data_IF_753873983428
#
_entry.id   IF_753873983428
#
_cell.length_a   1.000
_cell.length_b   1.000
_cell.length_c   1.000
_cell.angle_alpha   90.00
_cell.angle_beta   90.00
_cell.angle_gamma   90.00
#
_symmetry.space_group_name_H-M   'P 1'
#
loop_
_entity.id
_entity.type
_entity.pdbx_description
1 polymer ?
#
# COMPACT_ATOMS: atom_id res chain seq x y z
N UNK A 1 -42.06 -47.53 31.52
CA UNK A 1 -41.60 -47.65 30.13
C UNK A 1 -40.37 -47.04 29.54
N UNK A 2 -39.59 -47.76 29.39
CA UNK A 2 -38.30 -47.37 29.49
C UNK A 2 -37.79 -48.26 27.78
N UNK A 3 -37.52 -47.48 26.48
CA UNK A 3 -37.12 -48.07 25.00
C UNK A 3 -36.10 -48.93 25.65
N UNK A 4 -36.02 -49.93 25.23
CA UNK A 4 -34.93 -50.62 25.38
C UNK A 4 -33.91 -51.05 24.13
N UNK A 5 -32.77 -51.03 24.20
CA UNK A 5 -31.96 -51.73 22.94
C UNK A 5 -32.23 -51.75 21.37
N UNK A 6 -33.19 -52.82 21.79
CA UNK A 6 -33.78 -53.53 20.90
C UNK A 6 -34.91 -52.58 20.03
N UNK A 7 -35.62 -51.98 21.07
CA UNK A 7 -36.75 -51.05 20.71
C UNK A 7 -35.96 -49.48 19.69
N UNK A 8 -34.90 -49.27 19.75
CA UNK A 8 -34.28 -48.49 18.94
C UNK A 8 -34.35 -48.88 17.58
N UNK A 9 -33.37 -50.64 17.58
CA UNK A 9 -33.08 -50.63 16.37
C UNK A 9 -34.39 -50.99 15.34
N UNK A 10 -35.06 -51.69 16.25
CA UNK A 10 -36.83 -51.99 15.36
C UNK A 10 -37.70 -50.63 15.08
N UNK A 11 -37.15 -49.61 15.33
CA UNK A 11 -37.85 -47.91 14.48
C UNK A 11 -37.61 -47.67 13.41
N UNK A 12 -39.16 -47.72 12.72
CA UNK A 12 -38.83 -47.29 11.50
C UNK A 12 -39.53 -45.56 11.17
N UNK A 13 -38.42 -45.04 10.31
CA UNK A 13 -38.98 -43.34 10.38
C UNK A 13 -39.87 -42.99 9.06
N UNK A 14 -40.86 -42.80 8.73
CA UNK A 14 -41.01 -42.50 7.34
C UNK A 14 -40.46 -40.91 6.80
N UNK A 15 -39.95 -41.08 5.42
CA UNK A 15 -39.12 -40.38 4.83
C UNK A 15 -40.07 -39.36 4.01
N UNK A 16 -39.36 -37.74 4.25
CA UNK A 16 -39.98 -36.95 3.90
C UNK A 16 -38.95 -35.93 3.10
N UNK A 17 -39.82 -35.31 1.69
CA UNK A 17 -38.90 -34.41 1.01
C UNK A 17 -37.79 -33.37 1.72
N UNK A 18 -37.50 -32.81 2.58
CA UNK A 18 -36.71 -32.22 3.26
C UNK A 18 -36.97 -32.91 5.06
N UNK A 19 -35.63 -33.60 4.91
CA UNK A 19 -35.84 -34.60 6.35
C UNK A 19 -33.87 -34.66 6.32
N UNK A 20 -33.93 -35.71 7.64
CA UNK A 20 -32.29 -36.03 7.77
C UNK A 20 -31.91 -37.03 7.20
N UNK A 21 -30.88 -37.50 6.52
CA UNK A 21 -30.17 -38.31 5.91
C UNK A 21 -30.59 -39.58 6.96
N UNK A 22 -31.37 -40.77 5.84
CA UNK A 22 -31.74 -42.25 6.66
C UNK A 22 -30.17 -42.77 7.22
N UNK A 23 -28.86 -42.69 5.69
CA UNK A 23 -27.92 -43.43 6.65
C UNK A 23 -27.40 -42.94 7.79
N UNK A 24 -27.57 -41.67 7.68
CA UNK A 24 -26.72 -41.27 8.85
C UNK A 24 -27.83 -41.25 10.45
N UNK A 25 -29.09 -41.57 10.27
CA UNK A 25 -29.44 -41.81 11.45
C UNK A 25 -29.65 -43.07 11.34
N UNK A 26 -29.63 -44.17 10.65
CA UNK A 26 -29.04 -45.07 10.93
C UNK A 26 -27.79 -45.51 12.05
N UNK A 27 -26.55 -45.39 11.22
CA UNK A 27 -25.67 -44.93 11.43
C UNK A 27 -25.63 -44.79 13.54
N UNK A 28 -26.03 -43.27 13.28
CA UNK A 28 -26.39 -42.87 14.98
C UNK A 28 -27.59 -43.98 15.80
N UNK A 29 -28.30 -44.60 15.68
CA UNK A 29 -28.95 -45.37 16.03
C UNK A 29 -28.31 -46.51 16.57
N UNK A 30 -27.61 -46.94 15.67
CA UNK A 30 -26.59 -48.51 15.87
C UNK A 30 -25.48 -48.07 17.44
N UNK A 31 -25.25 -46.16 17.34
CA UNK A 31 -24.11 -46.42 18.09
C UNK A 31 -25.34 -45.96 19.49
N UNK A 32 -26.62 -45.70 19.16
CA UNK A 32 -27.63 -45.59 20.82
C UNK A 32 -27.52 -46.47 21.10
N UNK A 33 -27.80 -47.77 20.92
CA UNK A 33 -28.54 -48.76 20.88
C UNK A 33 -27.38 -49.51 21.48
N UNK A 34 -26.21 -49.58 20.86
CA UNK A 34 -24.89 -50.13 21.51
C UNK A 34 -24.67 -49.00 23.16
N UNK A 35 -24.35 -48.39 23.03
CA UNK A 35 -25.02 -47.59 24.43
C UNK A 35 -25.77 -47.88 24.98
N UNK A 36 -26.87 -47.74 24.69
CA UNK A 36 -28.28 -48.81 25.92
C UNK A 36 -28.17 -49.72 26.08
N UNK A 37 -27.29 -50.98 25.58
CA UNK A 37 -27.25 -52.08 25.56
C UNK A 37 -25.67 -52.53 26.79
N UNK A 38 -24.67 -51.74 26.44
CA UNK A 38 -23.70 -51.43 27.51
C UNK A 38 -24.54 -51.19 29.00
N UNK A 39 -25.36 -49.63 29.19
CA UNK A 39 -25.49 -49.33 30.48
C UNK A 39 -26.73 -50.49 31.18
N UNK A 40 -27.44 -51.26 30.21
CA UNK A 40 -28.30 -52.16 30.64
C UNK A 40 -27.76 -53.47 30.80
N UNK A 41 -26.18 -53.52 30.75
CA UNK A 41 -25.32 -54.96 31.12
C UNK A 41 -24.71 -54.29 32.63
N UNK A 42 -23.98 -52.99 32.28
CA UNK A 42 -23.67 -52.12 33.53
C UNK A 42 -24.55 -51.89 35.03
N UNK A 43 -26.06 -52.03 34.42
CA UNK A 43 -27.09 -51.90 35.52
C UNK A 43 -27.22 -53.00 35.89
N UNK A 44 -27.32 -54.28 35.09
CA UNK A 44 -27.58 -55.73 35.44
C UNK A 44 -26.15 -56.18 36.72
N UNK A 45 -25.22 -55.67 36.27
CA UNK A 45 -24.33 -56.32 37.08
C UNK A 45 -23.70 -55.38 38.65
N UNK A 46 -24.21 -54.09 38.24
CA UNK A 46 -24.59 -53.29 39.61
C UNK A 46 -25.97 -54.34 40.50
N UNK A 47 -26.72 -54.36 40.00
CA UNK A 47 -27.86 -55.16 40.64
C UNK A 47 -27.21 -56.91 41.01
N UNK A 48 -26.31 -57.38 40.04
CA UNK A 48 -26.24 -58.34 40.76
C UNK A 48 -24.73 -58.48 42.00
N UNK A 49 -24.25 -57.51 41.82
CA UNK A 49 -23.11 -56.72 43.01
C UNK A 49 -23.84 -56.61 44.28
N UNK A 50 -25.28 -55.71 44.30
CA UNK A 50 -25.57 -55.03 45.44
C UNK A 50 -26.16 -56.63 46.39
N UNK A 51 -27.32 -57.21 45.13
CA UNK A 51 -27.58 -58.81 46.05
C UNK A 51 -26.84 -59.32 46.56
N UNK A 52 -25.48 -59.50 45.81
CA UNK A 52 -24.01 -60.46 46.54
C UNK A 52 -23.60 -59.61 47.63
N UNK A 53 -23.72 -58.22 47.90
CA UNK A 53 -23.36 -57.42 49.07
C UNK A 53 -24.44 -57.98 50.61
N UNK A 54 -25.73 -57.55 49.83
CA UNK A 54 -26.49 -57.66 50.82
C UNK A 54 -26.51 -59.49 51.54
N UNK A 55 -26.45 -60.03 50.69
CA UNK A 55 -26.50 -61.44 51.02
C UNK A 55 -25.28 -61.46 52.27
N UNK A 56 -24.01 -61.27 51.66
CA UNK A 56 -22.59 -61.46 52.53
C UNK A 56 -22.77 -60.84 53.56
N UNK A 57 -23.73 -58.93 53.97
CA UNK A 57 -24.27 -58.63 54.81
C UNK A 57 -24.89 -59.22 55.48
N UNK A 58 -25.89 -59.89 55.28
CA UNK A 58 -26.94 -61.19 56.36
C UNK A 58 -26.24 -62.51 56.62
N UNK A 59 -24.91 -62.61 56.04
CA UNK A 59 -24.36 -63.91 56.53
C UNK A 59 -23.41 -63.25 57.65
N UNK A 60 -23.10 -62.10 57.74
CA UNK A 60 -22.08 -61.73 58.82
C UNK A 60 -23.05 -61.54 60.41
N UNK A 61 -22.04 -62.66 61.39
CA UNK A 61 -23.13 -62.77 62.79
C UNK A 61 -22.75 -61.09 63.52
N UNK A 62 -23.53 -60.86 64.22
CA UNK A 62 -23.67 -59.46 64.91
C UNK A 62 -23.40 -59.30 65.81
N UNK A 63 -22.05 -59.96 66.12
CA UNK A 63 -20.97 -59.78 67.88
C UNK A 63 -19.86 -59.17 66.94
N UNK A 64 -19.34 -59.48 65.97
CA UNK A 64 -17.97 -57.99 65.88
C UNK A 64 -18.44 -57.03 65.41
N UNK A 65 -19.73 -56.05 64.71
CA UNK A 65 -20.56 -55.18 64.55
C UNK A 65 -20.32 -53.92 65.80
N UNK A 66 -19.93 -54.03 66.64
CA UNK A 66 -20.51 -53.19 67.40
C UNK A 66 -18.85 -52.23 67.52
N UNK A 67 -17.56 -52.80 68.10
CA UNK A 67 -16.44 -52.65 67.90
C UNK A 67 -15.82 -51.68 67.08
N UNK A 68 -15.88 -52.58 65.61
CA UNK A 68 -15.25 -52.01 64.17
C UNK A 68 -16.44 -50.91 64.05
N UNK A 69 -17.54 -50.64 64.14
CA UNK A 69 -18.31 -49.90 64.40
C UNK A 69 -17.70 -48.23 65.06
N UNK A 70 -17.47 -48.13 66.28
CA UNK A 70 -16.99 -47.48 67.03
C UNK A 70 -16.17 -46.88 66.22
N UNK A 71 -14.49 -47.93 65.82
CA UNK A 71 -13.49 -47.55 65.21
C UNK A 71 -13.46 -46.79 64.03
N UNK A 72 -14.20 -47.20 63.33
CA UNK A 72 -14.64 -46.76 62.11
C UNK A 72 -15.37 -45.30 61.73
N UNK A 73 -16.08 -44.84 62.75
CA UNK A 73 -16.76 -43.35 62.90
C UNK A 73 -15.65 -42.45 63.61
N UNK A 74 -14.65 -42.89 64.33
CA UNK A 74 -13.60 -42.04 64.36
C UNK A 74 -12.20 -41.59 63.48
N UNK A 75 -12.46 -42.65 62.26
CA UNK A 75 -11.38 -42.29 61.17
C UNK A 75 -12.02 -41.97 60.25
N UNK A 76 -13.47 -42.41 60.16
CA UNK A 76 -14.40 -41.42 58.95
C UNK A 76 -14.38 -40.03 59.17
N UNK A 77 -14.02 -39.27 60.53
CA UNK A 77 -13.99 -38.30 61.45
C UNK A 77 -13.16 -37.80 61.36
N UNK A 78 -11.65 -37.92 61.11
CA UNK A 78 -10.39 -37.77 61.10
C UNK A 78 -10.24 -37.40 59.00
N UNK A 79 -10.77 -38.33 58.77
CA UNK A 79 -10.48 -38.33 57.29
C UNK A 79 -11.65 -37.07 56.76
N UNK A 80 -12.29 -36.59 57.25
CA UNK A 80 -13.57 -35.49 57.38
C UNK A 80 -12.49 -34.55 57.09
N UNK A 81 -11.73 -34.08 58.41
CA UNK A 81 -10.80 -33.27 58.63
C UNK A 81 -9.42 -32.63 58.06
N UNK A 82 -9.41 -33.94 57.40
CA UNK A 82 -8.12 -33.57 56.23
C UNK A 82 -8.44 -33.28 54.52
N UNK A 83 -9.97 -34.22 54.43
CA UNK A 83 -10.42 -33.25 53.36
C UNK A 83 -11.04 -31.52 53.32
N UNK A 84 -11.50 -31.19 54.66
CA UNK A 84 -11.51 -30.01 55.14
C UNK A 84 -10.72 -29.22 54.49
N UNK A 85 -9.78 -29.70 55.42
CA UNK A 85 -8.11 -28.55 55.63
C UNK A 85 -7.52 -28.71 54.00
N UNK A 86 -7.39 -30.32 53.25
CA UNK A 86 -7.29 -30.17 52.13
C UNK A 86 -7.94 -29.17 50.69
N UNK A 87 -8.72 -29.44 51.14
CA UNK A 87 -10.00 -28.29 50.56
C UNK A 87 -10.05 -26.65 50.51
N UNK A 88 -9.37 -26.39 52.01
CA UNK A 88 -8.97 -25.03 52.31
C UNK A 88 -7.61 -24.63 51.80
N UNK A 89 -6.96 -25.29 51.36
CA UNK A 89 -5.86 -25.40 51.19
C UNK A 89 -5.42 -25.16 49.36
N UNK A 90 -6.31 -25.94 48.64
CA UNK A 90 -6.66 -25.86 47.54
C UNK A 90 -7.36 -24.71 47.05
N UNK A 91 -8.41 -24.19 47.96
CA UNK A 91 -9.09 -22.78 47.38
C UNK A 91 -7.81 -22.01 47.54
N UNK A 92 -6.95 -21.85 48.67
CA UNK A 92 -6.20 -20.26 48.80
C UNK A 92 -5.00 -21.13 47.34
N UNK A 93 -4.99 -21.77 47.13
CA UNK A 93 -3.77 -22.08 45.96
C UNK A 93 -4.44 -21.75 44.25
N UNK A 94 -5.52 -21.93 44.71
CA UNK A 94 -6.35 -21.37 43.18
C UNK A 94 -6.60 -19.73 43.10
N UNK A 95 -6.82 -19.21 44.91
CA UNK A 95 -7.07 -17.72 44.44
C UNK A 95 -5.47 -17.51 44.68
N UNK A 96 -4.72 -17.74 44.80
CA UNK A 96 -3.15 -17.17 44.72
C UNK A 96 -2.75 -17.63 43.59
N UNK A 97 -2.99 -18.61 42.44
CA UNK A 97 -3.08 -18.64 40.69
C UNK A 97 -3.85 -18.02 40.62
N UNK A 98 -4.97 -17.44 40.57
CA UNK A 98 -6.02 -16.37 40.03
C UNK A 98 -5.56 -15.20 40.24
N UNK A 99 -4.59 -14.40 41.76
CA UNK A 99 -4.12 -13.17 41.62
C UNK A 99 -2.57 -12.81 41.13
N UNK A 100 -1.73 -14.13 40.90
CA UNK A 100 -0.87 -14.80 39.72
C UNK A 100 -1.10 -14.18 38.82
N UNK A 101 -1.66 -14.57 38.15
CA UNK A 101 -2.21 -14.57 36.38
C UNK A 101 -2.86 -13.40 36.71
N UNK A 102 -3.90 -12.49 37.27
CA UNK A 102 -4.34 -11.41 37.29
C UNK A 102 -2.97 -10.20 36.99
N UNK A 103 -1.87 -10.47 37.93
CA UNK A 103 -0.92 -9.56 37.72
C UNK A 103 0.00 -9.71 36.44
N UNK A 104 -0.07 -10.80 36.24
CA UNK A 104 0.24 -11.10 34.79
C UNK A 104 0.08 -10.53 34.02
N UNK A 105 -1.33 -10.53 33.95
CA UNK A 105 -2.26 -10.35 32.81
C UNK A 105 -2.19 -8.57 32.95
N UNK A 106 -2.31 -8.25 33.83
CA UNK A 106 -2.05 -6.81 33.77
C UNK A 106 -0.68 -6.33 33.46
N UNK A 107 0.07 -6.60 33.72
CA UNK A 107 1.84 -6.13 33.53
C UNK A 107 1.76 -6.17 31.97
N UNK A 108 1.13 -7.62 30.70
CA UNK A 108 0.99 -7.79 29.68
C UNK A 108 0.31 -6.43 28.82
N UNK A 109 -1.26 -6.53 29.68
CA UNK A 109 -1.82 -5.16 28.92
C UNK A 109 -0.87 -4.21 29.13
N UNK A 110 -0.28 -3.89 30.36
CA UNK A 110 0.68 -2.45 30.64
C UNK A 110 2.02 -2.20 29.48
N UNK A 111 2.24 -3.49 29.20
CA UNK A 111 3.51 -3.53 28.34
C UNK A 111 2.69 -3.60 26.65
N UNK A 112 2.42 -3.83 26.28
CA UNK A 112 1.38 -4.19 25.07
C UNK A 112 1.01 -2.27 25.09
N UNK A 113 0.26 -2.03 26.04
CA UNK A 113 0.18 -0.22 25.55
C UNK A 113 0.54 0.39 25.23
N UNK A 114 1.95 0.26 26.30
CA UNK A 114 3.26 1.05 25.81
C UNK A 114 3.67 0.77 24.81
N UNK A 115 3.86 -0.16 23.95
CA UNK A 115 4.61 -1.02 22.97
C UNK A 115 3.49 -0.29 22.07
N UNK A 116 1.97 -0.22 21.30
CA UNK A 116 1.63 0.20 20.81
C UNK A 116 1.28 1.74 20.83
N UNK A 117 1.22 2.50 22.16
CA UNK A 117 1.80 4.06 21.80
C UNK A 117 3.22 4.28 21.40
N UNK A 118 4.23 3.56 21.53
CA UNK A 118 5.35 3.79 21.10
C UNK A 118 5.38 3.43 19.30
N UNK A 119 4.62 2.75 18.76
CA UNK A 119 4.37 2.84 17.37
C UNK A 119 3.71 3.59 17.32
N UNK A 120 2.29 4.09 17.62
CA UNK A 120 1.34 4.68 17.46
C UNK A 120 2.42 6.40 17.10
N UNK A 121 3.32 6.76 18.24
CA UNK A 121 4.23 7.90 17.89
C UNK A 121 5.21 7.79 17.19
N UNK A 122 6.08 7.07 16.44
CA UNK A 122 7.07 6.20 15.62
C UNK A 122 6.13 6.81 14.45
N UNK A 123 5.12 6.05 14.06
CA UNK A 123 4.05 6.42 13.03
C UNK A 123 3.63 7.44 12.42
N UNK A 124 2.81 8.42 13.73
CA UNK A 124 2.85 9.93 13.18
C UNK A 124 4.35 10.64 13.16
N UNK A 125 5.16 10.62 14.07
CA UNK A 125 6.54 11.57 13.46
C UNK A 125 7.29 10.85 11.97
N UNK A 126 6.84 9.74 11.83
CA UNK A 126 7.04 9.11 10.27
C UNK A 126 6.33 10.03 9.30
N UNK A 127 4.83 9.72 9.32
CA UNK A 127 4.05 10.36 8.74
C UNK A 127 4.50 12.08 8.78
N UNK A 128 4.89 13.11 9.92
CA UNK A 128 5.15 14.40 9.71
C UNK A 128 6.20 14.61 9.10
N UNK A 129 7.17 13.76 9.18
CA UNK A 129 8.29 14.05 8.63
C UNK A 129 8.44 13.50 7.24
N UNK A 130 7.33 12.69 6.65
CA UNK A 130 7.22 12.59 5.24
C UNK A 130 6.14 13.90 4.62
N UNK A 131 4.98 14.44 5.27
CA UNK A 131 4.64 15.05 5.00
C UNK A 131 5.32 16.98 4.96
N UNK A 132 6.38 16.90 5.90
CA UNK A 132 7.81 18.04 5.56
C UNK A 132 8.12 17.90 3.90
N UNK A 133 8.70 16.45 4.38
CA UNK A 133 9.33 16.64 2.40
C UNK A 133 8.67 17.01 1.54
N UNK A 134 7.09 16.48 1.59
CA UNK A 134 6.75 16.14 0.75
C UNK A 134 6.16 17.76 0.52
N UNK A 135 5.93 18.89 1.54
CA UNK A 135 5.45 20.31 1.31
C UNK A 135 6.70 21.12 0.90
N UNK A 136 8.33 20.32 1.29
CA UNK A 136 9.32 20.90 1.08
C UNK A 136 9.73 21.12 -0.92
N UNK A 137 9.57 19.77 -1.10
CA UNK A 137 9.67 19.50 -2.54
C UNK A 137 8.58 20.15 -3.38
N UNK A 138 7.01 19.97 -2.83
CA UNK A 138 6.04 20.96 -3.94
C UNK A 138 6.53 22.73 -3.72
N UNK A 139 7.27 22.90 -2.36
CA UNK A 139 7.64 24.53 -2.19
C UNK A 139 8.92 24.71 -3.62
N UNK A 140 9.59 23.77 -3.92
CA UNK A 140 10.38 23.98 -4.64
C UNK A 140 10.73 23.85 -6.02
N UNK A 141 9.45 22.47 -5.96
CA UNK A 141 8.69 22.65 -7.91
C UNK A 141 7.87 23.66 -8.02
N UNK A 142 7.26 24.31 -6.90
CA UNK A 142 6.65 25.83 -7.61
C UNK A 142 6.87 26.65 -7.81
N UNK A 143 8.22 26.79 -6.84
CA UNK A 143 9.32 28.34 -7.01
C UNK A 143 9.98 27.98 -8.21
N UNK A 144 10.41 26.44 -8.56
CA UNK A 144 11.49 26.52 -10.00
C UNK A 144 10.55 26.79 -11.15
N UNK A 145 9.02 26.52 -11.00
CA UNK A 145 7.93 26.90 -11.60
C UNK A 145 7.98 28.29 -11.96
N UNK A 146 7.51 28.76 -10.92
CA UNK A 146 7.63 30.11 -10.91
C UNK A 146 8.79 31.19 -11.90
N UNK A 147 9.88 30.48 -11.51
CA UNK A 147 11.32 31.35 -11.87
C UNK A 147 11.59 31.47 -13.64
N UNK A 148 10.35 29.75 -14.02
CA UNK A 148 10.51 29.15 -15.44
C UNK A 148 9.65 30.42 -15.86
N UNK A 149 8.33 30.50 -15.56
CA UNK A 149 7.32 31.63 -16.07
C UNK A 149 7.83 32.75 -16.27
N UNK A 150 8.62 33.11 -15.26
CA UNK A 150 9.36 35.02 -14.83
C UNK A 150 10.31 34.98 -16.21
N UNK A 151 11.23 33.86 -16.15
CA UNK A 151 12.13 33.55 -17.11
C UNK A 151 11.40 33.68 -18.91
N UNK A 152 10.32 33.24 -18.93
CA UNK A 152 9.53 33.11 -20.11
C UNK A 152 9.02 34.13 -20.70
N UNK A 153 8.37 34.89 -19.51
CA UNK A 153 8.17 36.48 -19.46
C UNK A 153 9.00 37.63 -20.00
N UNK A 154 10.25 37.55 -19.20
CA UNK A 154 11.49 38.25 -20.15
C UNK A 154 11.89 38.25 -20.94
N UNK A 155 12.09 37.28 -21.98
CA UNK A 155 12.45 36.57 -22.89
C UNK A 155 11.19 37.14 -23.85
N UNK A 156 9.92 36.99 -23.84
CA UNK A 156 8.84 37.84 -24.55
C UNK A 156 9.03 38.93 -24.62
N UNK A 157 9.13 39.67 -23.34
CA UNK A 157 9.42 41.41 -23.01
C UNK A 157 10.81 41.75 -24.06
N UNK A 158 11.71 41.15 -23.85
CA UNK A 158 12.98 41.18 -24.64
C UNK A 158 12.65 41.05 -25.95
N UNK A 159 11.84 39.56 -26.86
CA UNK A 159 11.71 39.77 -28.21
C UNK A 159 10.55 40.85 -28.69
N UNK A 160 9.74 41.69 -28.32
CA UNK A 160 9.15 42.26 -28.26
C UNK A 160 9.60 43.87 -28.87
N UNK A 161 10.01 43.81 -27.41
CA UNK A 161 11.45 45.49 -27.66
C UNK A 161 12.21 45.29 -29.08
N UNK A 162 13.08 43.77 -29.11
CA UNK A 162 14.13 43.39 -30.37
C UNK A 162 13.26 43.89 -31.46
N UNK A 163 11.58 43.62 -31.66
CA UNK A 163 10.99 43.34 -32.96
C UNK A 163 10.54 44.88 -32.94
N UNK A 164 10.24 45.72 -32.13
CA UNK A 164 10.00 47.25 -32.18
C UNK A 164 11.32 48.41 -32.68
N UNK A 165 12.21 47.51 -31.90
CA UNK A 165 13.49 48.31 -32.37
C UNK A 165 13.90 48.06 -33.58
N UNK A 166 13.79 46.61 -34.15
CA UNK A 166 14.07 46.49 -35.53
C UNK A 166 13.47 46.88 -36.79
N UNK A 167 11.71 47.25 -36.25
CA UNK A 167 10.75 47.55 -37.44
C UNK A 167 10.94 49.23 -37.26
N UNK A 168 11.36 50.26 -36.45
CA UNK A 168 11.98 51.27 -36.45
C UNK A 168 13.14 51.60 -37.22
N UNK A 169 14.27 50.84 -37.14
CA UNK A 169 15.31 50.77 -37.60
C UNK A 169 15.01 50.22 -39.24
N UNK A 170 14.36 49.82 -39.88
CA UNK A 170 13.92 49.45 -40.88
C UNK A 170 13.31 50.57 -41.57
N UNK A 171 12.52 50.96 -40.81
CA UNK A 171 11.73 52.61 -41.20
C UNK A 171 12.50 53.31 -41.36
N UNK A 172 13.89 53.57 -40.49
CA UNK A 172 14.66 54.20 -40.31
C UNK A 172 15.54 54.65 -41.81
N UNK A 173 15.93 53.40 -42.23
CA UNK A 173 16.64 52.81 -43.29
C UNK A 173 15.99 53.38 -44.87
N UNK A 174 14.34 52.83 -44.05
CA UNK A 174 13.41 53.42 -46.00
C UNK A 174 13.41 54.67 -45.73
N UNK A 175 13.07 55.82 -44.98
CA UNK A 175 12.89 56.91 -45.00
C UNK A 175 14.28 57.54 -45.47
N UNK A 176 15.58 57.15 -44.88
CA UNK A 176 16.71 57.90 -45.56
C UNK A 176 16.95 57.33 -46.90
N UNK A 177 16.54 56.29 -47.43
CA UNK A 177 16.46 55.91 -48.85
C UNK A 177 15.57 56.45 -49.78
N UNK A 178 14.45 56.56 -49.29
CA UNK A 178 13.30 57.63 -49.88
C UNK A 178 13.94 59.12 -49.77
N UNK A 179 14.43 59.48 -48.90
CA UNK A 179 14.89 61.19 -49.08
C UNK A 179 16.00 61.29 -49.55
N UNK A 180 16.87 60.34 -49.58
CA UNK A 180 17.68 60.33 -50.86
C UNK A 180 17.70 60.08 -52.23
N UNK A 181 16.41 59.60 -52.43
CA UNK A 181 15.73 59.23 -53.89
C UNK A 181 15.29 60.66 -54.20
N UNK A 182 14.48 61.19 -53.49
CA UNK A 182 13.58 62.21 -53.45
C UNK A 182 15.03 63.71 -54.35
N UNK A 183 16.08 63.25 -53.32
CA UNK A 183 17.47 64.15 -53.59
C UNK A 183 17.70 63.63 -55.16
N UNK A 184 17.87 62.25 -55.39
CA UNK A 184 18.34 62.46 -56.77
C UNK A 184 17.01 62.49 -57.71
N UNK A 185 16.05 62.36 -57.80
CA UNK A 185 14.74 62.61 -58.49
C UNK A 185 14.18 63.98 -58.87
N UNK A 186 14.72 64.87 -58.18
CA UNK A 186 14.86 66.23 -58.45
C UNK A 186 16.18 66.38 -59.59
N UNK A 187 15.80 65.61 -60.67
CA UNK A 187 16.35 66.12 -62.03
C UNK A 187 15.63 67.25 -62.03
N UNK A 188 16.81 68.86 -62.34
CA UNK A 188 16.90 70.64 -62.39
C UNK A 188 16.32 69.92 -63.96
N UNK A 189 15.28 70.78 -64.15
CA UNK A 189 15.25 71.19 -65.57
C UNK A 189 16.52 71.21 -66.47
N UNK A 190 16.75 69.76 -67.33
CA UNK A 190 17.71 70.09 -68.24
C UNK A 190 17.83 71.47 -68.94
N UNK A 191 19.23 71.86 -69.06
CA UNK A 191 19.48 73.04 -69.13
C UNK A 191 19.73 72.64 -70.87
N UNK A 192 18.93 73.30 -71.53
CA UNK A 192 18.96 73.26 -73.29
C UNK A 192 19.83 73.05 -74.04
N UNK A 193 21.13 73.02 -73.40
CA UNK A 193 22.52 72.59 -73.86
C UNK A 193 23.15 71.43 -73.77
N UNK A 194 22.97 70.67 -75.09
CA UNK A 194 23.84 69.52 -75.53
C UNK A 194 24.91 69.73 -75.40
N UNK A 195 26.21 70.33 -74.75
CA UNK A 195 27.46 70.42 -75.16
C UNK A 195 28.71 69.88 -74.35
N UNK A 196 28.16 69.63 -72.82
CA UNK A 196 29.11 68.97 -71.83
C UNK A 196 28.87 67.12 -71.73
N UNK A 197 28.78 66.54 -72.94
CA UNK A 197 28.85 65.14 -72.87
C UNK A 197 30.20 64.80 -73.66
N UNK A 198 31.13 64.82 -72.45
CA UNK A 198 32.89 64.94 -73.18
C UNK A 198 33.96 65.24 -71.96
N UNK A 199 33.58 64.01 -71.46
CA UNK A 199 34.83 62.70 -70.59
C UNK A 199 34.30 61.69 -69.68
N UNK A 200 33.56 60.80 -70.69
CA UNK A 200 34.02 59.37 -69.98
C UNK A 200 35.38 58.87 -70.83
N UNK A 201 36.41 59.09 -69.69
CA UNK A 201 37.53 58.48 -70.28
C UNK A 201 37.78 57.20 -69.55
N UNK A 202 37.35 55.93 -70.25
CA UNK A 202 37.56 54.51 -69.78
C UNK A 202 39.13 54.26 -69.89
N UNK A 203 40.12 54.49 -68.94
CA UNK A 203 41.13 54.13 -68.54
C UNK A 203 41.73 52.56 -67.67
N UNK A 204 42.00 51.01 -68.79
CA UNK A 204 42.02 50.52 -67.89
C UNK A 204 43.56 50.25 -67.96
N UNK A 205 43.92 50.09 -66.75
CA UNK A 205 45.26 49.17 -66.82
C UNK A 205 45.61 48.60 -65.81
N UNK A 206 46.01 46.98 -65.98
CA UNK A 206 46.11 45.63 -64.58
C UNK A 206 47.41 45.83 -64.67
N UNK A 207 48.53 45.91 -63.55
CA UNK A 207 49.00 45.10 -63.07
C UNK A 207 49.64 45.69 -61.53
N UNK A 208 50.08 44.77 -60.83
CA UNK A 208 51.03 44.62 -60.11
C UNK A 208 51.12 45.78 -58.69
N UNK A 209 51.16 45.83 -57.12
CA UNK A 209 51.84 44.59 -56.63
C UNK A 209 51.69 45.41 -55.30
N UNK A 210 51.78 44.61 -54.33
CA UNK A 210 52.45 44.64 -53.06
C UNK A 210 50.93 45.20 -52.06
N UNK A 211 50.57 44.25 -51.24
CA UNK A 211 49.14 44.26 -49.82
C UNK A 211 50.60 44.23 -48.93
N UNK A 212 50.34 45.07 -48.03
CA UNK A 212 50.86 44.70 -46.60
C UNK A 212 49.34 45.05 -45.92
N UNK A 213 49.63 43.43 -44.88
CA UNK A 213 48.56 43.24 -43.68
C UNK A 213 47.34 43.99 -43.84
N UNK A 214 46.59 43.03 -43.47
CA UNK A 214 44.84 42.94 -42.72
C UNK A 214 44.61 42.70 -41.46
N UNK A 215 44.13 43.46 -41.06
CA UNK A 215 42.99 42.66 -39.86
C UNK A 215 41.57 43.38 -40.22
N UNK A 216 40.37 42.48 -40.66
CA UNK A 216 39.39 42.78 -40.58
C UNK A 216 38.55 42.14 -41.42
N UNK A 217 37.78 41.00 -40.80
CA UNK A 217 36.85 40.83 -42.02
C UNK A 217 35.64 40.49 -41.32
N UNK A 218 34.30 40.93 -41.25
CA UNK A 218 32.76 41.00 -40.56
C UNK A 218 32.56 39.20 -41.14
N UNK A 219 31.74 38.68 -39.35
CA UNK A 219 31.28 37.54 -39.40
C UNK A 219 29.44 37.14 -40.22
N UNK A 220 30.02 35.96 -41.04
CA UNK A 220 28.59 35.20 -41.56
C UNK A 220 27.95 34.77 -40.62
N UNK A 221 26.35 34.20 -40.93
CA UNK A 221 25.66 33.64 -39.75
C UNK A 221 25.41 32.35 -39.59
N UNK A 222 24.93 31.95 -38.64
CA UNK A 222 24.79 30.47 -38.20
C UNK A 222 23.38 29.65 -38.95
N UNK A 223 23.82 28.93 -39.48
CA UNK A 223 22.91 27.68 -40.27
C UNK A 223 23.39 26.89 -39.12
N UNK A 224 21.53 26.48 -38.65
CA UNK A 224 21.95 24.85 -38.17
C UNK A 224 22.24 23.68 -39.28
N UNK A 225 22.78 22.12 -38.96
CA UNK A 225 22.70 21.09 -39.16
C UNK A 225 23.65 19.91 -39.37
N UNK A 226 23.64 18.82 -38.45
CA UNK A 226 23.92 17.61 -39.13
C UNK A 226 25.20 17.73 -38.57
N UNK A 227 25.78 16.90 -37.55
CA UNK A 227 25.71 15.29 -37.77
C UNK A 227 27.25 15.50 -37.83
N UNK A 228 28.19 15.29 -36.58
CA UNK A 228 29.39 13.72 -36.57
C UNK A 228 29.52 13.60 -35.06
N UNK A 229 29.57 12.34 -34.70
CA UNK A 229 29.42 11.78 -33.38
C UNK A 229 30.56 11.56 -32.84
N UNK A 230 31.57 12.08 -31.65
CA UNK A 230 32.54 11.76 -30.89
C UNK A 230 32.17 9.74 -30.29
N UNK A 231 32.66 9.14 -30.50
CA UNK A 231 33.41 7.73 -30.06
C UNK A 231 34.17 8.41 -28.80
N UNK A 232 34.06 7.44 -27.87
CA UNK A 232 34.57 7.27 -26.55
C UNK A 232 33.82 7.41 -25.13
N UNK A 233 33.27 6.00 -24.81
CA UNK A 233 33.30 5.69 -23.85
C UNK A 233 33.71 3.98 -23.17
N UNK A 234 34.32 4.35 -22.19
CA UNK A 234 35.28 3.16 -21.84
C UNK A 234 33.52 2.18 -21.09
N UNK A 235 34.18 1.24 -21.10
CA UNK A 235 33.27 0.03 -20.83
C UNK A 235 32.60 -0.50 -19.52
N UNK A 236 31.28 -0.50 -18.78
CA UNK A 236 31.16 -1.42 -17.96
C UNK A 236 29.84 -1.07 -17.57
N UNK A 237 29.01 -2.24 -17.45
CA UNK A 237 27.77 -2.23 -16.80
C UNK A 237 26.10 -3.29 -17.65
N UNK A 238 25.97 -4.23 -17.34
CA UNK A 238 24.61 -4.74 -17.43
C UNK A 238 23.83 -4.68 -18.78
N UNK A 239 23.58 -5.94 -19.22
CA UNK A 239 22.54 -5.71 -20.32
C UNK A 239 21.10 -6.46 -20.02
N UNK A 240 20.64 -5.53 -19.74
CA UNK A 240 18.54 -6.28 -19.89
C UNK A 240 17.85 -5.79 -20.64
N UNK A 241 17.40 -7.00 -21.33
CA UNK A 241 16.45 -6.68 -22.26
C UNK A 241 15.70 -5.63 -22.84
N UNK A 242 15.36 -5.71 -24.16
CA UNK A 242 14.32 -4.44 -24.35
C UNK A 242 12.59 -5.00 -23.97
N UNK A 243 12.66 -5.62 -23.69
CA UNK A 243 11.57 -6.70 -23.64
C UNK A 243 10.78 -6.55 -22.26
N UNK A 244 11.32 -6.26 -21.14
CA UNK A 244 10.93 -6.06 -19.84
C UNK A 244 10.38 -4.32 -19.59
N UNK A 245 10.73 -3.52 -20.00
CA UNK A 245 10.51 -2.17 -19.95
C UNK A 245 9.12 -1.51 -20.75
N UNK A 246 8.12 -2.55 -21.12
CA UNK A 246 7.62 -2.66 -22.16
C UNK A 246 6.07 -2.89 -21.11
N UNK A 247 6.41 -3.54 -20.24
CA UNK A 247 5.10 -4.08 -19.35
C UNK A 247 5.03 -3.26 -17.81
N UNK A 248 5.98 -2.47 -17.46
CA UNK A 248 5.65 -1.58 -16.61
C UNK A 248 5.12 -0.37 -16.92
N UNK A 249 5.17 0.27 -18.06
CA UNK A 249 4.59 1.61 -18.87
C UNK A 249 2.94 1.28 -19.01
N UNK A 250 2.61 0.49 -19.14
CA UNK A 250 1.07 -0.22 -19.35
C UNK A 250 -0.11 0.42 -17.92
N UNK A 251 0.51 0.07 -16.80
CA UNK A 251 -0.10 0.52 -15.72
C UNK A 251 -0.34 1.42 -14.72
N UNK A 252 0.38 2.44 -15.10
CA UNK A 252 0.25 3.75 -14.82
C UNK A 252 -0.79 5.07 -15.00
N UNK A 253 -1.07 4.59 -16.40
CA UNK A 253 -2.30 5.41 -17.07
C UNK A 253 -3.37 4.81 -17.51
N UNK A 254 -4.38 4.00 -17.44
CA UNK A 254 -5.39 3.68 -16.89
C UNK A 254 -6.51 4.76 -16.43
N UNK A 255 -7.49 4.89 -17.37
CA UNK A 255 -9.11 6.03 -17.19
C UNK A 255 -9.63 5.59 -15.75
N UNK A 256 -9.93 6.28 -14.71
CA UNK A 256 -10.30 6.04 -13.59
C UNK A 256 -11.91 5.76 -13.91
N UNK A 257 -11.55 3.66 -13.76
CA UNK A 257 -13.38 3.42 -13.69
C UNK A 257 -13.85 3.73 -12.04
N UNK A 258 -14.64 4.32 -12.07
CA UNK A 258 -15.84 4.06 -11.23
C UNK A 258 -15.71 4.74 -9.87
N UNK A 259 -16.02 5.84 -9.26
CA UNK A 259 -16.93 5.87 -8.16
C UNK A 259 -18.31 5.46 -8.26
N UNK A 260 -18.37 4.53 -7.72
CA UNK A 260 -20.02 4.02 -7.49
C UNK A 260 -20.22 4.54 -5.75
N UNK A 261 -20.92 5.78 -6.14
CA UNK A 261 -21.50 6.28 -5.18
C UNK A 261 -22.69 4.90 -3.95
N UNK A 262 -22.61 5.61 -3.19
CA UNK A 262 -23.17 4.72 -1.56
C UNK A 262 -25.08 5.05 -1.95
N UNK A 263 -25.69 3.70 -2.33
CA UNK A 263 -27.02 3.56 -1.81
C UNK A 263 -28.13 4.22 -1.76
N UNK A 264 -28.84 4.97 -2.35
CA UNK A 264 -30.03 5.70 -1.60
C UNK A 264 -31.43 5.26 -2.57
N UNK A 265 -31.78 4.36 -2.04
CA UNK A 265 -33.29 4.18 -2.50
C UNK A 265 -33.19 2.75 -1.57
N UNK A 266 -34.21 2.67 -0.80
CA UNK A 266 -35.23 1.44 -0.78
C UNK A 266 -36.43 2.41 0.26
N UNK A 267 -37.44 3.24 -0.25
CA UNK A 267 -38.65 2.88 0.03
C UNK A 267 -39.44 1.77 0.02
#
# INVERSE_FOLDING_TARGET
>A
MSLTSRDVLNTEFPEKRKGYDGEEVDRFLDRVAARMAELEQERDNLRARVDELERAQAEQPAAESTAEAQAGVADASEQSRLIERALVRAEQIADQTIADAEEEAERLRQEARTEADQVLERARHEADQLRQRVEEEVARERAATREGVERVRRAIAELRQFRDDYRDQVRAVVAEQLTALDRAGDVPDLPESIEQLGDLHVGGDSRGGDRERTPDDPPEPPSEAAERTPSGAPDEGAQLSPQEASALSAELWGPPTGLEEPDDQQR
#
